data_IF_413634805884
#
_entry.id   IF_413634805884
#
_cell.length_a   1.000
_cell.length_b   1.000
_cell.length_c   1.000
_cell.angle_alpha   90.00
_cell.angle_beta   90.00
_cell.angle_gamma   90.00
#
_symmetry.space_group_name_H-M   'P 1'
#
loop_
_entity.id
_entity.type
_entity.pdbx_description
1 polymer ?
#
# COMPACT_ATOMS: atom_id res chain seq x y z
N UNK A 1 22.67 75.83 -4.83
CA UNK A 1 21.28 74.69 -4.35
C UNK A 1 21.27 73.85 -5.37
N UNK A 2 21.79 72.98 -5.16
CA UNK A 2 21.40 71.60 -6.13
C UNK A 2 20.42 70.48 -5.52
N UNK A 3 19.78 70.71 -6.94
CA UNK A 3 18.72 69.44 -7.12
C UNK A 3 17.90 68.44 -6.71
N UNK A 4 17.02 68.60 -5.83
CA UNK A 4 15.74 66.98 -6.07
C UNK A 4 16.45 66.17 -6.90
N UNK A 5 16.94 65.29 -6.52
CA UNK A 5 16.80 63.78 -7.33
C UNK A 5 15.45 63.37 -6.71
N UNK A 6 14.40 62.85 -7.68
CA UNK A 6 12.94 61.85 -7.11
C UNK A 6 13.69 60.51 -7.30
N UNK A 7 13.63 60.08 -6.33
CA UNK A 7 14.55 58.72 -6.24
C UNK A 7 12.38 57.78 -6.47
N UNK A 8 12.40 57.31 -7.53
CA UNK A 8 11.26 56.21 -7.94
C UNK A 8 11.56 54.79 -7.44
N UNK A 9 11.62 54.44 -5.83
CA UNK A 9 11.72 53.24 -5.16
C UNK A 9 10.65 52.24 -6.31
N UNK A 10 11.15 51.71 -7.64
CA UNK A 10 9.85 50.52 -7.95
C UNK A 10 10.26 49.53 -6.75
N UNK A 11 9.17 49.13 -5.91
CA UNK A 11 9.26 48.20 -5.25
C UNK A 11 8.49 46.94 -6.26
N UNK A 12 9.90 46.46 -6.55
CA UNK A 12 9.78 45.11 -6.95
C UNK A 12 8.77 44.24 -6.50
N UNK A 13 7.54 43.66 -6.35
CA UNK A 13 7.13 42.97 -5.72
C UNK A 13 7.63 41.03 -6.54
N UNK A 14 8.19 40.96 -6.18
CA UNK A 14 8.74 39.21 -6.37
C UNK A 14 7.37 38.43 -5.10
N UNK A 15 6.37 38.56 -6.47
CA UNK A 15 5.47 37.17 -5.90
C UNK A 15 6.51 35.75 -5.77
N UNK A 16 7.20 35.87 -4.29
CA UNK A 16 7.30 34.44 -3.73
C UNK A 16 6.56 33.57 -4.11
N UNK A 17 6.47 32.88 -5.37
CA UNK A 17 5.90 31.61 -5.15
C UNK A 17 6.01 31.34 -3.97
N UNK A 18 4.46 31.21 -3.17
CA UNK A 18 4.90 29.63 -2.44
C UNK A 18 4.79 28.94 -2.93
N UNK A 19 6.12 28.17 -2.58
CA UNK A 19 6.02 26.41 -3.02
C UNK A 19 5.37 25.81 -1.94
N UNK A 20 4.16 25.43 -2.19
CA UNK A 20 2.68 25.24 -1.34
C UNK A 20 3.63 23.59 -0.69
N UNK A 21 3.79 23.65 0.36
CA UNK A 21 4.45 23.13 0.88
C UNK A 21 3.01 22.05 1.70
N UNK A 22 3.34 20.88 1.44
CA UNK A 22 2.64 19.56 2.32
C UNK A 22 2.61 19.89 3.58
N UNK A 23 1.57 19.37 4.45
CA UNK A 23 1.40 19.46 5.63
C UNK A 23 2.13 18.71 6.24
N UNK A 24 2.59 19.25 7.62
CA UNK A 24 4.06 18.60 8.43
C UNK A 24 3.76 17.65 9.36
N UNK A 25 2.33 16.90 9.11
CA UNK A 25 1.73 15.55 9.40
C UNK A 25 1.57 14.62 8.65
N UNK A 26 1.64 15.12 7.11
CA UNK A 26 2.18 14.22 5.73
C UNK A 26 3.29 12.71 6.20
N UNK A 27 2.96 12.31 7.34
CA UNK A 27 3.75 10.95 7.49
C UNK A 27 5.25 11.84 7.88
N UNK A 28 5.46 11.46 9.18
CA UNK A 28 7.12 10.97 9.54
C UNK A 28 7.64 9.97 9.09
N UNK A 29 8.88 10.22 7.75
CA UNK A 29 9.65 9.51 7.18
C UNK A 29 9.10 9.01 6.01
N UNK A 30 8.20 10.06 4.62
CA UNK A 30 7.58 9.54 3.52
C UNK A 30 6.53 8.27 4.05
N UNK A 31 5.70 8.46 5.07
CA UNK A 31 4.66 7.70 5.17
C UNK A 31 3.42 7.97 4.64
N UNK A 32 3.33 8.53 3.10
CA UNK A 32 2.14 8.70 2.47
C UNK A 32 2.54 8.82 1.18
N UNK A 33 1.01 8.93 0.28
CA UNK A 33 1.02 9.42 -1.10
C UNK A 33 0.94 10.92 -1.29
N UNK A 34 1.41 11.45 -2.18
CA UNK A 34 1.24 13.22 -1.85
C UNK A 34 1.29 13.36 -3.79
N UNK A 35 0.02 14.44 -3.30
CA UNK A 35 -0.57 14.71 -4.68
C UNK A 35 0.45 15.80 -5.57
N UNK A 36 0.39 15.24 -6.53
CA UNK A 36 1.02 15.92 -7.91
C UNK A 36 2.40 15.86 -7.41
N UNK A 37 2.91 14.90 -6.99
CA UNK A 37 4.54 14.38 -6.34
C UNK A 37 4.61 12.80 -7.28
N UNK A 38 4.53 13.11 -8.69
CA UNK A 38 5.44 12.07 -9.65
C UNK A 38 6.04 11.14 -9.51
N UNK A 39 5.24 9.56 -8.87
CA UNK A 39 6.12 8.47 -8.10
C UNK A 39 6.08 8.49 -6.63
N UNK A 40 5.35 9.12 -6.21
CA UNK A 40 5.02 9.31 -4.53
C UNK A 40 3.49 9.73 -4.57
N UNK A 41 2.86 9.41 -5.54
CA UNK A 41 1.35 9.89 -5.53
C UNK A 41 0.57 8.57 -6.11
N UNK A 42 0.70 7.83 -5.92
CA UNK A 42 0.65 5.80 -6.29
C UNK A 42 0.79 5.31 -4.96
N UNK A 43 0.44 4.20 -4.79
CA UNK A 43 0.23 3.14 -4.22
C UNK A 43 0.19 1.86 -5.27
N UNK A 44 0.76 1.04 -6.07
CA UNK A 44 0.52 0.09 -7.05
C UNK A 44 0.44 -1.26 -6.33
N UNK A 45 -0.10 -2.75 -7.24
CA UNK A 45 -0.45 -3.70 -5.71
C UNK A 45 1.01 -4.28 -5.86
N UNK A 46 0.70 -4.74 -4.70
CA UNK A 46 2.10 -5.25 -3.58
C UNK A 46 2.65 -4.46 -2.65
N UNK A 47 2.63 -2.65 -3.14
CA UNK A 47 2.97 -1.45 -2.38
C UNK A 47 2.39 -1.57 -0.81
N UNK A 48 3.41 -1.20 0.00
CA UNK A 48 2.55 -0.96 1.37
C UNK A 48 3.85 0.66 1.93
N UNK A 49 2.08 1.20 1.51
CA UNK A 49 1.92 2.61 3.04
C UNK A 49 1.96 2.18 4.26
N UNK A 50 3.53 2.37 4.63
CA UNK A 50 3.68 2.20 5.97
C UNK A 50 3.39 3.54 6.89
N UNK A 51 2.35 3.67 7.52
CA UNK A 51 2.66 4.44 8.47
C UNK A 51 3.51 4.73 9.82
N UNK A 52 3.46 5.78 10.92
CA UNK A 52 3.52 4.61 12.32
C UNK A 52 3.79 3.20 12.46
N UNK A 53 4.74 2.84 13.43
CA UNK A 53 4.97 1.15 13.24
C UNK A 53 4.25 0.44 13.48
N UNK A 54 2.83 0.80 13.66
CA UNK A 54 1.33 0.39 13.86
C UNK A 54 0.69 -0.44 12.88
N UNK A 55 0.55 0.81 11.87
CA UNK A 55 0.05 0.65 10.68
C UNK A 55 0.45 0.39 9.58
N UNK A 56 -0.39 -0.54 8.67
CA UNK A 56 -0.03 0.02 7.30
C UNK A 56 -1.20 0.25 6.21
N UNK A 57 -0.98 0.54 5.36
CA UNK A 57 -2.16 0.27 4.08
C UNK A 57 -1.33 -0.36 2.99
N UNK A 58 -2.13 -0.84 2.11
CA UNK A 58 -1.85 -1.79 0.83
C UNK A 58 -2.87 -2.04 0.24
N UNK A 59 -2.03 -1.78 -1.63
CA UNK A 59 -3.10 -2.12 -2.64
C UNK A 59 -2.77 -3.83 -2.55
N UNK A 60 -3.59 -4.60 -2.44
CA UNK A 60 -3.53 -6.10 -2.99
C UNK A 60 -3.63 -6.41 -4.34
N UNK A 61 -3.30 -7.54 -4.65
CA UNK A 61 -3.07 -8.15 -5.94
C UNK A 61 -5.03 -8.61 -6.08
N UNK A 62 -5.45 -9.08 -5.06
CA UNK A 62 -7.19 -8.99 -5.40
C UNK A 62 -8.14 -7.95 -6.01
N UNK A 63 -7.44 -6.39 -5.88
CA UNK A 63 -7.71 -5.39 -6.15
C UNK A 63 -8.49 -4.58 -4.81
N UNK A 64 -8.08 -5.41 -3.43
CA UNK A 64 -8.75 -4.72 -2.76
C UNK A 64 -7.42 -3.25 -1.92
N UNK A 65 -7.63 -2.16 -0.90
CA UNK A 65 -7.19 -1.64 -0.43
C UNK A 65 -7.34 -1.51 0.92
N UNK A 66 -6.23 -2.13 1.72
CA UNK A 66 -7.04 -2.72 2.70
C UNK A 66 -5.65 -1.91 4.18
N UNK A 67 -6.56 -1.21 5.12
CA UNK A 67 -5.53 -1.07 6.20
C UNK A 67 -5.33 -2.20 7.28
N UNK A 68 -3.96 -2.23 7.39
CA UNK A 68 -3.70 -3.50 8.75
C UNK A 68 -3.16 -2.46 10.03
N UNK A 69 -3.92 -3.09 11.20
CA UNK A 69 -2.52 -3.21 12.08
C UNK A 69 -1.95 -4.05 12.04
N UNK A 70 -0.23 -3.82 12.07
CA UNK A 70 1.02 -4.44 12.00
C UNK A 70 1.35 -4.79 12.87
N UNK A 71 1.66 -4.51 14.16
CA UNK A 71 2.42 -4.86 15.55
C UNK A 71 1.99 -5.62 16.37
N UNK A 72 0.29 -5.72 16.38
CA UNK A 72 -0.38 -6.97 17.11
C UNK A 72 -0.89 -8.37 16.52
N UNK A 73 -0.45 -9.16 15.26
CA UNK A 73 -1.00 -9.63 14.82
C UNK A 73 -2.02 -9.31 13.47
N UNK A 74 -1.63 -9.08 12.38
CA UNK A 74 -2.41 -8.90 10.91
C UNK A 74 -4.09 -8.85 11.46
N UNK A 75 -4.55 -8.06 11.95
CA UNK A 75 -5.96 -7.73 11.94
C UNK A 75 -6.49 -6.76 11.31
N UNK A 76 -7.50 -6.90 9.79
CA UNK A 76 -7.82 -5.66 9.20
C UNK A 76 -8.53 -5.07 9.78
N UNK A 77 -8.31 -3.74 9.56
CA UNK A 77 -8.94 -2.70 10.18
C UNK A 77 -10.17 -1.72 9.15
N UNK A 78 -9.79 -1.65 8.05
CA UNK A 78 -10.59 -1.06 6.95
C UNK A 78 -10.01 -1.47 5.81
N UNK A 79 -10.78 -1.85 4.95
CA UNK A 79 -11.15 -1.98 3.64
C UNK A 79 -11.78 -1.19 2.69
N UNK A 80 -11.56 -0.99 1.71
CA UNK A 80 -12.25 0.20 -0.16
C UNK A 80 -13.51 -1.35 -0.49
N UNK A 81 -14.51 -0.93 0.13
CA UNK A 81 -15.94 -1.74 0.25
C UNK A 81 -16.20 -2.09 -1.66
N UNK A 82 -16.16 -3.11 -2.47
CA UNK A 82 -16.68 -3.42 -3.21
C UNK A 82 -16.07 -3.43 -4.35
N UNK A 83 -14.74 -3.39 -3.80
CA UNK A 83 -13.49 -3.40 -5.40
C UNK A 83 -12.95 -4.61 -5.08
N UNK A 84 -12.92 -5.54 -4.61
CA UNK A 84 -12.47 -7.17 -4.90
C UNK A 84 -12.99 -7.69 -5.93
N UNK A 85 -11.62 -8.28 -6.94
CA UNK A 85 -11.94 -8.44 -7.90
C UNK A 85 -12.26 -7.73 -9.06
N UNK A 86 -12.06 -6.25 -8.63
CA UNK A 86 -12.60 -5.24 -10.05
C UNK A 86 -12.25 -5.08 -11.07
N UNK A 87 -10.41 -5.55 -10.85
CA UNK A 87 -9.51 -5.25 -11.75
C UNK A 87 -8.90 -3.99 -11.34
N UNK A 88 -8.72 -3.37 -10.21
CA UNK A 88 -7.99 -2.09 -9.66
C UNK A 88 -6.42 -2.85 -9.58
N UNK A 89 -5.59 -1.62 -9.68
CA UNK A 89 -3.84 -2.42 -9.92
C UNK A 89 -3.82 -0.86 -9.43
N UNK A 90 -4.10 -0.45 -8.85
CA UNK A 90 -3.49 0.97 -7.83
C UNK A 90 -4.30 2.02 -7.16
N UNK A 91 -4.00 2.53 -6.23
CA UNK A 91 -4.63 3.87 -5.74
C UNK A 91 -4.36 4.71 -6.11
N UNK A 92 -4.38 6.21 -6.23
CA UNK A 92 -4.02 7.37 -6.43
C UNK A 92 -4.06 8.48 -5.74
N UNK A 93 -3.35 9.32 -5.11
CA UNK A 93 -3.60 10.18 -4.21
C UNK A 93 -3.71 12.04 -5.35
N UNK A 94 -4.67 11.86 -6.18
CA UNK A 94 -5.09 13.23 -7.29
C UNK A 94 -4.61 14.65 -6.74
N UNK A 95 -4.40 15.80 -7.43
CA UNK A 95 -3.94 16.58 -7.43
C UNK A 95 -5.28 17.69 -6.94
N UNK A 96 -6.52 17.33 -7.06
CA UNK A 96 -7.95 18.02 -6.59
C UNK A 96 -8.14 17.79 -5.25
N UNK A 97 -6.84 16.71 -4.55
CA UNK A 97 -7.70 16.20 -3.23
C UNK A 97 -8.09 14.92 -2.93
N UNK A 98 -8.95 14.30 -4.12
CA UNK A 98 -10.05 12.95 -4.49
C UNK A 98 -8.04 11.61 -4.23
N UNK A 99 -8.63 11.03 -3.63
CA UNK A 99 -7.75 9.23 -3.75
C UNK A 99 -8.90 8.24 -4.31
N UNK A 100 -8.58 8.30 -5.14
CA UNK A 100 -8.82 6.92 -5.97
C UNK A 100 -8.54 5.56 -6.78
N UNK A 101 -8.69 4.68 -6.75
CA UNK A 101 -8.56 3.52 -6.58
C UNK A 101 -8.93 3.25 -8.77
N UNK A 102 -7.89 2.87 -9.02
CA UNK A 102 -8.10 2.36 -10.74
C UNK A 102 -7.05 1.26 -11.32
N UNK A 103 -8.20 1.21 -12.32
CA UNK A 103 -7.46 -0.03 -13.14
C UNK A 103 -5.80 -0.03 -14.47
N UNK A 104 -5.32 -0.43 -14.68
CA UNK A 104 -4.22 -0.18 -15.49
C UNK A 104 -4.55 1.19 -17.31
N UNK A 105 -5.45 0.88 -17.39
CA UNK A 105 -6.99 1.61 -18.22
C UNK A 105 -6.57 2.79 -17.75
N UNK A 106 -6.47 3.36 -16.66
CA UNK A 106 -7.15 4.25 -15.48
C UNK A 106 -8.68 4.72 -15.46
N UNK A 107 -9.78 3.65 -15.70
CA UNK A 107 -11.22 3.84 -14.98
C UNK A 107 -10.93 3.54 -13.58
N UNK A 108 -11.71 4.56 -12.90
CA UNK A 108 -11.66 4.65 -11.74
C UNK A 108 -12.48 3.31 -11.23
N UNK A 109 -12.54 2.49 -10.53
CA UNK A 109 -13.10 1.36 -9.17
C UNK A 109 -13.96 2.14 -7.84
N UNK A 110 -13.11 3.01 -7.04
CA UNK A 110 -13.58 3.63 -5.93
C UNK A 110 -12.72 4.85 -6.19
N UNK A 111 -13.56 5.94 -5.15
CA UNK A 111 -12.97 7.20 -4.63
C UNK A 111 -13.26 7.78 -3.49
N UNK A 112 -12.63 8.64 -2.71
CA UNK A 112 -13.14 9.35 -1.69
C UNK A 112 -14.25 10.46 -1.34
N UNK A 113 -14.10 10.65 -2.87
CA UNK A 113 -15.35 11.83 -3.51
C UNK A 113 -14.98 12.73 -2.34
N UNK A 114 -13.18 13.81 -2.29
CA UNK A 114 -12.89 14.89 -1.99
C UNK A 114 -12.31 15.79 -2.57
N UNK A 115 -12.74 15.52 -4.37
CA UNK A 115 -12.41 16.72 -5.31
C UNK A 115 -13.11 18.13 -4.56
N UNK A 116 -12.01 19.12 -4.70
CA UNK A 116 -12.29 20.11 -4.31
C UNK A 116 -12.71 20.40 -2.98
N UNK A 117 -12.03 19.63 -2.34
CA UNK A 117 -12.20 20.21 -0.59
C UNK A 117 -10.59 20.46 -0.23
N UNK A 118 -10.89 21.12 0.83
CA UNK A 118 -9.56 21.61 1.36
C UNK A 118 -9.07 22.46 0.18
N UNK A 119 -7.43 22.64 0.64
CA UNK A 119 -6.53 23.65 -0.26
C UNK A 119 -5.43 22.54 -0.40
N UNK A 120 -4.96 22.36 -1.37
CA UNK A 120 -3.59 21.83 -1.96
C UNK A 120 -1.99 22.34 -1.52
N UNK A 121 -1.13 21.39 -1.81
CA UNK A 121 -1.37 20.11 -1.49
C UNK A 121 -1.70 18.79 -1.05
N UNK A 122 -1.81 17.87 -1.20
CA UNK A 122 -2.98 16.83 -0.39
C UNK A 122 -1.71 15.75 -0.37
N UNK A 123 -1.69 14.76 0.82
CA UNK A 123 -1.62 13.22 1.13
C UNK A 123 -2.86 13.14 2.07
N UNK A 124 -2.28 11.02 1.15
CA UNK A 124 -2.69 10.00 2.14
C UNK A 124 -1.90 9.74 3.18
N UNK A 125 -2.51 9.21 4.42
CA UNK A 125 -1.56 9.17 5.46
C UNK A 125 -2.27 8.18 6.22
N UNK A 126 -1.75 6.84 6.45
CA UNK A 126 -1.95 6.16 7.50
C UNK A 126 -1.15 6.62 8.78
N UNK A 127 -2.48 6.54 10.20
CA UNK A 127 -1.82 6.96 11.49
C UNK A 127 -2.13 6.29 12.98
N UNK A 128 -2.44 6.29 13.93
CA UNK A 128 -3.15 5.96 15.05
C UNK A 128 -2.10 5.64 16.32
N UNK A 129 -2.91 5.93 17.07
CA UNK A 129 -2.23 5.52 18.05
C UNK A 129 -3.51 4.24 19.23
N UNK A 130 -4.67 4.73 19.31
CA UNK A 130 -5.48 3.93 19.50
C UNK A 130 -6.04 2.79 18.42
N UNK A 131 -6.18 3.11 17.23
CA UNK A 131 -7.01 2.88 15.99
C UNK A 131 -6.58 3.34 14.53
N UNK A 132 -6.51 2.68 13.46
CA UNK A 132 -5.92 3.84 12.63
C UNK A 132 -7.12 3.97 11.87
N UNK A 133 -6.40 5.11 11.56
CA UNK A 133 -6.97 6.32 10.39
C UNK A 133 -5.77 6.76 9.01
N UNK A 134 -6.18 5.49 8.53
CA UNK A 134 -5.79 5.92 7.44
C UNK A 134 -7.06 7.64 6.67
N UNK A 135 -6.42 8.18 5.95
CA UNK A 135 -6.76 10.34 6.62
C UNK A 135 -6.05 11.06 5.25
N UNK A 136 -7.17 12.11 4.73
CA UNK A 136 -5.97 12.81 3.46
C UNK A 136 -6.29 14.19 4.76
N UNK A 137 -5.03 14.99 4.14
CA UNK A 137 -5.06 16.06 4.74
C UNK A 137 -4.27 16.94 3.77
N UNK A 138 -4.88 18.18 4.17
CA UNK A 138 -4.58 19.38 3.02
C UNK A 138 -3.25 19.86 3.56
N UNK A 139 -3.11 20.97 2.66
CA UNK A 139 -1.83 22.31 2.94
C UNK A 139 -1.90 22.42 4.21
N UNK A 140 -3.03 22.80 4.98
CA UNK A 140 -3.39 23.72 6.12
C UNK A 140 -3.47 22.56 7.52
N UNK A 141 -2.64 21.66 7.09
CA UNK A 141 -3.18 20.17 8.39
C UNK A 141 -4.70 19.90 8.74
N UNK A 142 -5.47 20.89 7.69
CA UNK A 142 -6.95 20.43 7.86
C UNK A 142 -7.39 18.75 7.20
N UNK A 143 -8.12 18.12 8.37
CA UNK A 143 -7.99 16.01 7.69
C UNK A 143 -9.51 16.89 7.03
N UNK A 144 -9.45 16.43 5.66
CA UNK A 144 -10.38 16.80 4.56
C UNK A 144 -10.75 15.38 4.71
N UNK A 145 -10.90 13.97 4.93
CA UNK A 145 -11.30 12.87 5.13
C UNK A 145 -10.27 11.57 5.81
N UNK A 146 -11.57 10.54 6.64
CA UNK A 146 -10.89 9.61 7.14
C UNK A 146 -11.71 8.40 6.93
N UNK A 147 -11.03 7.44 6.77
CA UNK A 147 -11.85 6.35 6.68
C UNK A 147 -12.76 5.76 7.52
N UNK A 148 -14.43 5.40 7.00
CA UNK A 148 -14.97 5.08 8.11
C UNK A 148 -14.36 3.77 8.89
N UNK A 149 -14.54 3.84 10.17
CA UNK A 149 -14.37 2.97 11.05
C UNK A 149 -15.15 1.16 10.44
N UNK A 150 -14.57 0.20 10.21
CA UNK A 150 -15.30 -1.63 9.91
C UNK A 150 -15.01 -2.03 11.14
N UNK A 151 -14.32 -1.74 11.97
CA UNK A 151 -14.06 -3.00 13.08
C UNK A 151 -12.84 -4.18 12.73
N UNK A 152 -12.81 -5.12 13.35
CA UNK A 152 -12.05 -5.85 13.03
C UNK A 152 -12.23 -6.73 12.44
N UNK A 153 -12.17 -7.13 10.90
CA UNK A 153 -12.81 -8.15 10.32
C UNK A 153 -11.92 -8.99 9.62
N UNK A 154 -11.94 -10.50 10.34
CA UNK A 154 -10.52 -10.89 10.32
C UNK A 154 -10.69 -12.73 9.82
N UNK A 155 -11.86 -13.19 9.65
CA UNK A 155 -12.61 -14.99 9.10
C UNK A 155 -12.12 -15.26 7.57
N UNK A 156 -12.67 -14.22 6.76
CA UNK A 156 -12.82 -14.98 5.59
C UNK A 156 -11.26 -15.17 4.62
N UNK A 157 -10.42 -13.98 4.72
CA UNK A 157 -8.87 -13.95 3.98
C UNK A 157 -8.25 -14.37 4.79
N UNK A 158 -8.48 -14.80 5.89
CA UNK A 158 -7.45 -16.07 6.65
C UNK A 158 -7.80 -17.24 6.46
N UNK A 159 -9.37 -17.59 6.41
CA UNK A 159 -9.73 -18.96 5.64
C UNK A 159 -8.72 -19.13 4.02
N UNK A 160 -9.08 -17.63 3.78
CA UNK A 160 -8.61 -17.82 2.03
C UNK A 160 -7.05 -18.04 2.36
N UNK A 161 -6.26 -17.35 3.01
CA UNK A 161 -5.15 -17.53 3.19
C UNK A 161 -4.43 -18.93 3.88
N UNK A 162 -5.34 -19.30 4.47
CA UNK A 162 -4.30 -20.90 5.01
C UNK A 162 -5.27 -22.07 3.74
N UNK A 163 -6.24 -21.81 3.12
CA UNK A 163 -6.67 -22.68 1.92
C UNK A 163 -5.85 -22.71 0.67
N UNK A 164 -5.26 -21.42 0.74
CA UNK A 164 -3.92 -21.06 -0.08
C UNK A 164 -2.65 -21.87 0.29
N UNK A 165 -1.84 -21.50 1.23
CA UNK A 165 -1.16 -22.55 1.69
C UNK A 165 -0.99 -24.10 1.83
N UNK A 166 -2.27 -24.59 2.01
CA UNK A 166 -2.63 -26.19 2.48
C UNK A 166 -2.44 -26.25 0.96
N UNK A 167 -2.99 -25.54 -0.17
CA UNK A 167 -3.17 -26.45 -1.15
C UNK A 167 -1.75 -25.67 -2.09
N UNK A 168 -0.93 -25.26 -1.70
CA UNK A 168 0.30 -25.07 -1.90
C UNK A 168 1.51 -26.40 -1.66
N UNK A 169 0.79 -26.74 -0.02
CA UNK A 169 1.90 -27.73 0.56
C UNK A 169 1.47 -28.93 -0.17
N UNK A 170 -0.16 -29.33 -0.16
CA UNK A 170 -0.25 -30.29 -1.37
C UNK A 170 0.63 -30.43 -2.32
N UNK A 171 0.45 -29.41 -3.09
CA UNK A 171 0.94 -29.69 -4.27
C UNK A 171 2.93 -30.06 -4.35
N UNK A 172 3.43 -29.00 -3.09
CA UNK A 172 4.80 -29.80 -3.33
C UNK A 172 5.20 -31.13 -3.05
N UNK A 173 3.86 -31.55 -2.07
CA UNK A 173 4.17 -32.60 -1.04
C UNK A 173 4.10 -34.30 -2.44
N UNK A 174 2.87 -33.30 -3.47
CA UNK A 174 2.96 -34.58 -4.54
C UNK A 174 4.06 -34.86 -5.62
N UNK A 175 4.35 -33.48 -6.02
CA UNK A 175 5.31 -33.28 -6.84
C UNK A 175 6.58 -32.12 -6.53
N UNK A 176 7.69 -32.53 -5.49
CA UNK A 176 8.84 -31.58 -4.99
C UNK A 176 9.42 -30.50 -6.36
N UNK A 177 9.60 -31.29 -7.83
CA UNK A 177 9.77 -30.95 -8.73
C UNK A 177 9.47 -29.88 -9.46
N UNK A 178 8.03 -30.15 -9.38
CA UNK A 178 6.78 -29.24 -10.42
C UNK A 178 6.95 -27.66 -9.41
N UNK A 179 8.07 -27.11 -9.04
CA UNK A 179 7.72 -25.50 -8.83
C UNK A 179 7.71 -24.58 -9.27
N UNK A 180 8.14 -24.35 -10.74
CA UNK A 180 7.76 -23.62 -11.69
C UNK A 180 6.14 -23.45 -11.80
N UNK A 181 5.49 -24.60 -12.11
CA UNK A 181 4.52 -24.35 -12.47
C UNK A 181 3.41 -23.80 -11.09
N UNK A 182 3.73 -24.20 -10.30
CA UNK A 182 3.37 -23.04 -8.87
C UNK A 182 3.92 -21.85 -8.73
N UNK A 183 5.00 -21.62 -8.67
CA UNK A 183 5.24 -20.41 -9.13
C UNK A 183 4.35 -19.44 -9.90
N UNK A 184 4.32 -20.15 -11.11
CA UNK A 184 3.34 -19.95 -12.76
C UNK A 184 1.95 -19.41 -11.93
N UNK A 185 1.83 -20.48 -11.25
CA UNK A 185 -0.01 -20.48 -10.96
C UNK A 185 0.25 -19.01 -9.80
N UNK A 186 0.73 -18.81 -9.28
CA UNK A 186 0.84 -17.55 -7.84
C UNK A 186 0.92 -16.52 -8.56
N UNK A 187 1.87 -16.36 -9.97
CA UNK A 187 1.47 -14.68 -10.20
C UNK A 187 0.88 -14.88 -11.32
N UNK A 188 0.13 -15.75 -11.80
CA UNK A 188 -1.18 -15.52 -12.42
C UNK A 188 -2.26 -15.29 -11.74
N UNK A 189 -2.46 -15.92 -10.95
CA UNK A 189 -4.07 -15.89 -9.93
C UNK A 189 -3.75 -14.86 -8.30
N UNK A 190 -4.30 -13.80 -9.16
CA UNK A 190 -4.22 -12.63 -7.90
C UNK A 190 -4.51 -12.87 -6.69
N UNK A 191 -5.63 -13.58 -6.30
CA UNK A 191 -6.53 -14.12 -4.92
C UNK A 191 -5.63 -14.98 -4.18
N UNK A 192 -4.75 -15.65 -5.36
CA UNK A 192 -3.93 -16.73 -4.38
C UNK A 192 -2.54 -16.19 -4.39
N UNK A 193 -1.95 -15.06 -5.12
CA UNK A 193 -0.65 -14.02 -4.86
C UNK A 193 -1.10 -13.05 -3.22
N UNK A 194 -2.39 -12.38 -3.61
CA UNK A 194 -2.62 -11.79 -2.04
C UNK A 194 -2.66 -12.81 -1.18
N UNK A 195 -3.04 -13.92 -0.52
CA UNK A 195 -2.99 -14.91 0.04
C UNK A 195 -1.69 -15.09 0.40
N UNK A 196 -0.68 -15.29 -0.10
CA UNK A 196 0.75 -15.63 -0.06
C UNK A 196 1.35 -13.80 0.40
N UNK A 197 1.14 -13.23 0.03
CA UNK A 197 1.86 -12.04 0.52
C UNK A 197 1.39 -11.55 1.60
N UNK A 198 0.15 -11.94 2.30
CA UNK A 198 -0.31 -11.46 3.60
C UNK A 198 0.48 -12.46 4.15
N UNK A 199 1.42 -13.46 4.25
CA UNK A 199 1.79 -14.71 4.96
C UNK A 199 3.63 -14.08 4.65
N UNK A 200 3.90 -13.47 3.83
CA UNK A 200 5.85 -12.92 3.88
C UNK A 200 5.71 -11.72 4.96
N UNK A 201 4.77 -11.66 5.74
CA UNK A 201 5.10 -10.70 6.72
C UNK A 201 5.97 -11.50 8.15
N UNK A 202 6.87 -11.47 8.52
CA UNK A 202 7.36 -12.27 9.49
C UNK A 202 6.94 -11.00 10.67
N UNK A 203 6.82 -12.16 11.61
CA UNK A 203 6.34 -11.89 12.88
C UNK A 203 6.83 -10.71 13.92
N UNK A 204 8.08 -10.49 13.80
CA UNK A 204 9.61 -10.22 14.87
C UNK A 204 10.48 -9.53 14.52
N UNK A 205 10.33 -9.33 13.62
CA UNK A 205 11.85 -8.68 13.07
C UNK A 205 11.93 -7.39 12.90
N UNK A 206 12.58 -6.37 12.60
CA UNK A 206 12.62 -5.17 11.82
C UNK A 206 13.56 -4.90 10.69
N UNK A 207 13.78 -6.95 10.55
CA UNK A 207 14.92 -6.63 9.44
C UNK A 207 13.53 -7.95 8.55
N UNK A 208 12.93 -8.61 9.08
CA UNK A 208 12.18 -9.82 8.32
C UNK A 208 11.66 -9.36 7.02
N UNK A 209 11.89 -9.72 5.73
CA UNK A 209 11.02 -9.28 4.59
C UNK A 209 11.22 -7.92 4.36
N UNK A 210 12.78 -7.12 4.61
CA UNK A 210 12.98 -5.67 4.08
C UNK A 210 13.16 -6.53 2.81
N UNK A 211 12.25 -6.69 1.92
CA UNK A 211 11.84 -6.21 0.44
C UNK A 211 10.95 -5.47 0.50
N UNK A 212 11.30 -4.18 0.77
CA UNK A 212 11.27 -3.41 -0.67
C UNK A 212 11.28 -4.48 -1.70
N UNK A 213 10.21 -4.56 -2.18
CA UNK A 213 9.70 -5.71 -3.39
C UNK A 213 9.05 -4.40 -4.05
N UNK A 214 10.20 -4.14 -5.10
CA UNK A 214 9.57 -3.28 -6.32
C UNK A 214 8.61 -4.03 -6.56
N UNK A 215 7.79 -2.40 -7.03
CA UNK A 215 6.14 -2.86 -7.23
C UNK A 215 6.44 -3.80 -8.35
N UNK A 216 5.04 -4.64 -8.28
CA UNK A 216 5.57 -5.67 -9.97
C UNK A 216 6.04 -6.73 -10.01
N UNK A 217 7.08 -7.44 -8.58
CA UNK A 217 8.10 -8.55 -8.98
C UNK A 217 7.14 -9.65 -9.20
N UNK A 218 7.93 -10.56 -10.14
CA UNK A 218 6.87 -11.95 -9.92
C UNK A 218 7.58 -12.69 -8.68
N UNK A 219 7.00 -13.58 -8.23
CA UNK A 219 7.22 -14.81 -7.37
C UNK A 219 8.48 -15.37 -8.10
N UNK A 220 9.30 -15.94 -7.20
CA UNK A 220 10.18 -17.17 -7.82
C UNK A 220 10.12 -18.54 -6.74
N UNK A 221 10.81 -19.12 -7.07
CA UNK A 221 11.50 -20.32 -6.70
C UNK A 221 11.64 -20.58 -5.45
N UNK A 222 12.65 -19.45 -5.32
CA UNK A 222 13.66 -19.01 -3.76
C UNK A 222 12.63 -18.71 -3.04
N UNK A 223 12.00 -17.90 -3.42
CA UNK A 223 10.91 -17.50 -2.15
C UNK A 223 10.03 -18.46 -1.74
N UNK A 224 8.84 -19.34 -2.66
CA UNK A 224 8.72 -20.21 -2.60
C UNK A 224 9.56 -21.42 -1.32
N UNK A 225 11.06 -21.51 -1.91
CA UNK A 225 11.62 -22.26 -1.07
C UNK A 225 12.08 -21.26 0.29
N UNK A 226 11.72 -20.10 0.30
CA UNK A 226 11.98 -19.89 1.71
C UNK A 226 11.41 -20.13 2.98
N UNK A 227 9.71 -20.31 2.54
CA UNK A 227 8.88 -20.40 2.91
C UNK A 227 8.49 -22.41 3.15
N UNK A 228 8.81 -22.95 2.26
CA UNK A 228 8.36 -24.39 2.40
C UNK A 228 9.15 -25.30 2.20
N UNK A 229 10.46 -24.77 2.63
CA UNK A 229 12.24 -25.71 2.95
C UNK A 229 11.78 -27.06 3.70
N UNK A 230 10.94 -26.79 4.89
CA UNK A 230 10.97 -27.62 5.29
C UNK A 230 10.26 -28.80 5.32
N UNK A 231 9.00 -28.66 4.17
CA UNK A 231 8.03 -29.34 3.70
C UNK A 231 8.79 -29.85 2.67
N UNK A 232 8.95 -29.43 2.15
CA UNK A 232 10.13 -30.43 0.70
C UNK A 232 11.14 -30.97 0.88
N UNK A 233 11.79 -30.83 2.21
CA UNK A 233 13.01 -31.38 2.69
C UNK A 233 12.60 -32.32 3.17
N UNK A 234 10.78 -32.80 4.10
CA UNK A 234 10.64 -33.59 4.75
C UNK A 234 10.04 -34.75 3.13
N UNK A 235 9.05 -34.42 2.38
CA UNK A 235 9.08 -35.39 1.37
C UNK A 235 10.27 -35.58 0.91
N UNK A 236 10.96 -34.65 0.04
CA UNK A 236 12.29 -35.74 -0.68
C UNK A 236 13.12 -36.79 0.08
N UNK A 237 12.70 -36.72 1.49
CA UNK A 237 13.40 -38.17 2.38
C UNK A 237 12.29 -39.17 2.77
N UNK A 238 11.04 -38.97 1.86
CA UNK A 238 10.26 -40.04 2.56
C UNK A 238 10.09 -41.06 0.46
N UNK A 239 10.25 -40.10 -0.52
CA UNK A 239 10.61 -40.63 -1.86
C UNK A 239 11.80 -41.06 -2.15
N UNK A 240 13.24 -40.91 -1.68
CA UNK A 240 14.24 -40.87 -1.57
C UNK A 240 14.45 -42.66 -0.51
N UNK A 241 13.74 -43.21 -0.10
CA UNK A 241 13.92 -44.86 0.29
C UNK A 241 13.03 -45.64 -0.39
#
# INVERSE_FOLDING_TARGET
MPTAMCVLTLASLFAVAANAQYCQHCGDNNAALFSNLSGEDTLERGDWLYGNNMFAAVMQWDSNFVVYEVYHEANWVWFSPNIYGSGATRVVMQGDGNVVAVKDDGTPVWATHTDGRGKGPYCLTVEGSSGPDLRILDSNCDRVWKAPWTGRVSANETQETREAVDDISKRIAQDPTNLDAIVADINNNATLRSAIERLARPKDDEEGFKHSIDHDVPYTKADLLSYWNWTINATIRTTSN
#
